data_IF_847515587217
#
_entry.id   IF_847515587217
#
_cell.length_a   1.000
_cell.length_b   1.000
_cell.length_c   1.000
_cell.angle_alpha   90.00
_cell.angle_beta   90.00
_cell.angle_gamma   90.00
#
_symmetry.space_group_name_H-M   'P 1'
#
loop_
_entity.id
_entity.type
_entity.pdbx_description
1 polymer ?
#
# COMPACT_ATOMS: atom_id res chain seq x y z
N UNK A 1 19.01 -19.92 5.00
CA UNK A 1 17.40 -19.38 4.57
C UNK A 1 17.26 -17.92 5.60
N UNK A 2 16.97 -18.42 6.91
CA UNK A 2 16.58 -17.58 8.31
C UNK A 2 17.87 -16.35 8.25
N UNK A 3 19.19 -16.76 8.09
CA UNK A 3 20.49 -15.92 7.59
C UNK A 3 20.48 -14.97 6.41
N UNK A 4 20.10 -15.42 5.43
CA UNK A 4 19.58 -14.97 4.55
C UNK A 4 18.67 -13.43 4.29
N UNK A 5 17.31 -13.41 5.13
CA UNK A 5 16.22 -13.48 5.34
C UNK A 5 16.55 -12.37 6.45
N UNK A 6 17.00 -12.40 7.59
CA UNK A 6 17.90 -11.46 8.77
C UNK A 6 18.60 -10.62 7.86
N UNK A 7 19.55 -10.73 7.26
CA UNK A 7 20.79 -10.07 6.33
C UNK A 7 19.84 -8.75 5.23
N UNK A 8 18.54 -9.13 4.51
CA UNK A 8 17.82 -8.28 3.34
C UNK A 8 16.87 -8.13 4.20
N UNK A 9 16.07 -8.05 5.34
CA UNK A 9 15.16 -7.60 5.51
C UNK A 9 15.58 -5.82 5.79
N UNK A 10 16.71 -5.69 6.57
CA UNK A 10 16.99 -4.35 6.91
C UNK A 10 17.35 -3.52 5.93
N UNK A 11 17.81 -3.91 4.66
CA UNK A 11 17.99 -3.34 3.08
C UNK A 11 16.42 -2.96 3.19
N UNK A 12 15.81 -4.09 2.50
CA UNK A 12 14.26 -3.62 2.49
C UNK A 12 13.53 -2.60 3.08
N UNK A 13 13.53 -2.75 4.51
CA UNK A 13 13.21 -1.51 5.09
C UNK A 13 13.55 -0.17 5.32
N UNK A 14 14.68 -0.23 5.31
CA UNK A 14 15.58 1.48 4.12
C UNK A 14 15.30 1.65 3.40
N UNK A 15 15.40 0.57 2.03
CA UNK A 15 14.93 1.03 0.88
C UNK A 15 13.31 1.36 0.82
N UNK A 16 12.38 0.88 1.13
CA UNK A 16 10.92 1.12 1.31
C UNK A 16 10.39 2.38 2.32
N UNK A 17 11.85 2.80 2.91
CA UNK A 17 11.42 3.92 3.86
C UNK A 17 12.19 5.16 3.12
N UNK A 18 13.31 5.24 2.40
CA UNK A 18 13.72 6.22 1.08
C UNK A 18 12.45 6.11 0.42
N UNK A 19 11.92 5.47 -0.82
CA UNK A 19 11.27 5.37 -1.78
C UNK A 19 10.13 6.23 -1.12
N UNK A 20 9.01 5.46 0.47
CA UNK A 20 8.32 6.77 1.17
C UNK A 20 8.51 8.11 1.05
N UNK A 21 10.12 8.67 1.76
CA UNK A 21 10.24 10.19 1.16
C UNK A 21 10.73 10.49 -0.55
N UNK A 22 10.88 9.64 -1.66
CA UNK A 22 11.24 10.36 -2.69
C UNK A 22 10.15 10.13 -3.83
N UNK A 23 9.04 9.28 -3.26
CA UNK A 23 7.90 8.56 -3.70
C UNK A 23 6.66 9.51 -3.55
N UNK A 24 6.12 10.69 -4.10
CA UNK A 24 4.92 11.75 -3.90
C UNK A 24 3.86 11.02 -3.58
N UNK A 25 2.89 11.47 -3.09
CA UNK A 25 1.62 10.52 -3.50
C UNK A 25 0.88 11.18 -4.12
N UNK A 26 1.04 11.99 -4.55
CA UNK A 26 0.26 12.96 -6.19
C UNK A 26 0.70 12.02 -7.02
N UNK A 27 2.09 11.38 -7.22
CA UNK A 27 2.64 10.74 -8.24
C UNK A 27 2.09 9.22 -8.22
N UNK A 28 1.74 8.58 -7.47
CA UNK A 28 1.30 7.51 -7.24
C UNK A 28 -0.26 7.25 -7.47
N UNK A 29 -0.96 8.43 -7.16
CA UNK A 29 -2.52 8.89 -7.39
C UNK A 29 -2.75 8.68 -8.88
N UNK A 30 -1.74 9.42 -9.29
CA UNK A 30 -2.16 9.71 -10.89
C UNK A 30 -1.96 8.51 -11.90
N UNK A 31 -0.60 7.73 -11.25
CA UNK A 31 -0.58 6.85 -11.82
C UNK A 31 -0.65 5.26 -11.86
N UNK A 32 -1.08 5.51 -10.18
CA UNK A 32 -1.39 3.62 -9.83
C UNK A 32 -2.41 3.87 -8.96
N UNK A 33 -3.45 5.40 -9.02
CA UNK A 33 -4.52 5.47 -8.34
C UNK A 33 -5.81 4.48 -9.72
N UNK A 34 -7.06 4.87 -8.61
CA UNK A 34 -8.60 4.10 -9.24
C UNK A 34 -8.26 5.17 -10.83
N UNK A 35 -7.76 6.11 -11.13
CA UNK A 35 -8.58 6.82 -12.30
C UNK A 35 -7.00 6.96 -13.37
N UNK A 36 -6.42 5.73 -12.95
CA UNK A 36 -5.24 5.32 -13.67
C UNK A 36 -5.60 4.59 -15.16
N UNK A 37 -6.51 3.81 -15.01
CA UNK A 37 -7.32 3.23 -15.94
C UNK A 37 -6.52 2.27 -16.78
N UNK A 38 -6.07 1.89 -17.50
CA UNK A 38 -5.01 1.22 -18.60
C UNK A 38 -3.14 1.10 -18.28
N UNK A 39 -3.24 2.41 -18.00
CA UNK A 39 -1.48 3.35 -18.28
C UNK A 39 -1.45 2.45 -16.53
N UNK A 40 -2.14 2.34 -15.58
CA UNK A 40 -1.99 1.84 -14.63
C UNK A 40 -1.33 0.85 -14.68
N UNK A 41 -2.27 -0.32 -15.25
CA UNK A 41 -1.95 -1.53 -15.73
C UNK A 41 -0.79 -1.98 -15.71
N UNK A 42 -0.79 -1.27 -17.08
CA UNK A 42 0.61 -1.47 -17.67
C UNK A 42 2.01 -1.44 -16.97
N UNK A 43 1.76 -0.32 -16.14
CA UNK A 43 2.96 0.44 -15.36
C UNK A 43 3.05 -0.70 -14.32
N UNK A 44 2.20 -1.14 -13.52
CA UNK A 44 2.04 -2.46 -12.95
C UNK A 44 2.60 -3.53 -13.08
N UNK A 45 2.61 -3.73 -14.18
CA UNK A 45 3.43 -4.76 -15.21
C UNK A 45 4.50 -4.71 -15.25
N UNK A 46 5.08 -3.82 -15.54
CA UNK A 46 6.54 -3.25 -15.93
C UNK A 46 7.26 -3.14 -14.43
N UNK A 47 6.60 -2.46 -13.56
CA UNK A 47 7.54 -2.16 -12.22
C UNK A 47 7.40 -3.86 -11.40
N UNK A 48 6.14 -4.67 -11.56
CA UNK A 48 6.57 -5.67 -11.05
C UNK A 48 7.66 -6.76 -11.84
N UNK A 49 7.73 -6.63 -12.66
CA UNK A 49 8.61 -7.47 -13.96
C UNK A 49 10.05 -7.02 -13.98
N UNK A 50 10.82 -5.87 -13.65
CA UNK A 50 11.79 -5.66 -13.51
C UNK A 50 12.17 -5.57 -12.42
N UNK A 51 11.66 -6.01 -11.00
CA UNK A 51 12.07 -5.81 -10.17
C UNK A 51 12.76 -6.91 -9.75
N UNK A 52 13.94 -6.94 -8.85
CA UNK A 52 14.79 -7.78 -8.49
C UNK A 52 14.85 -8.14 -7.00
N UNK A 53 14.23 -9.19 -6.31
CA UNK A 53 14.46 -9.66 -4.95
C UNK A 53 13.38 -10.42 -5.06
N UNK A 54 13.30 -10.95 -3.67
CA UNK A 54 12.53 -11.98 -3.75
C UNK A 54 10.83 -11.60 -2.90
N UNK A 55 9.43 -12.49 -3.00
CA UNK A 55 8.67 -12.19 -2.84
C UNK A 55 8.31 -11.21 -1.83
N UNK A 56 8.99 -11.57 -0.78
CA UNK A 56 8.26 -10.76 -0.06
C UNK A 56 9.09 -9.49 0.64
N UNK A 57 9.86 -9.28 -0.07
CA UNK A 57 10.18 -7.94 -0.58
C UNK A 57 9.26 -6.95 -0.80
N UNK A 58 8.20 -7.68 -1.78
CA UNK A 58 7.38 -7.07 -2.29
C UNK A 58 6.11 -6.68 -1.54
N UNK A 59 5.81 -6.77 -0.13
CA UNK A 59 4.87 -6.70 0.79
C UNK A 59 4.90 -5.32 1.28
N UNK A 60 5.95 -4.72 1.66
CA UNK A 60 6.17 -3.49 2.56
C UNK A 60 6.02 -2.74 1.48
N UNK A 61 6.61 -2.81 0.00
CA UNK A 61 6.31 -1.68 -1.01
C UNK A 61 4.82 -1.77 -1.85
N UNK A 62 4.30 -2.83 -1.69
CA UNK A 62 2.78 -2.52 -2.17
C UNK A 62 1.90 -2.05 -1.06
N UNK A 63 2.21 -2.60 0.52
CA UNK A 63 1.70 -1.30 1.29
C UNK A 63 1.76 -0.02 1.37
N UNK A 64 3.08 0.05 1.18
CA UNK A 64 3.56 1.83 0.81
C UNK A 64 2.71 2.28 -0.18
N UNK A 65 2.66 1.58 -1.53
CA UNK A 65 1.93 2.15 -2.63
C UNK A 65 0.40 2.33 -2.43
N UNK A 66 0.26 1.39 -1.45
CA UNK A 66 -1.36 1.11 -1.21
C UNK A 66 -1.65 2.26 0.01
N UNK A 67 -0.62 2.63 0.66
CA UNK A 67 -1.13 3.87 1.32
C UNK A 67 -0.73 5.19 1.01
N UNK A 68 -0.20 5.38 -0.43
CA UNK A 68 0.07 6.11 -1.21
C UNK A 68 -1.12 6.36 -2.18
N UNK A 69 -2.24 5.88 -2.42
CA UNK A 69 -3.65 5.62 -3.27
C UNK A 69 -3.31 4.75 -4.30
N UNK A 70 -2.19 3.88 -4.51
CA UNK A 70 -2.29 2.94 -5.48
C UNK A 70 -4.03 1.96 -4.81
N UNK A 71 -4.20 1.33 -6.47
CA UNK A 71 -5.77 0.96 -6.21
C UNK A 71 -5.43 -0.34 -5.97
N UNK A 72 -6.20 -0.98 -5.32
CA UNK A 72 -6.37 -2.81 -4.96
C UNK A 72 -5.57 -3.52 -6.39
N UNK A 73 -6.42 -3.36 -7.74
CA UNK A 73 -5.99 -3.84 -8.70
C UNK A 73 -4.67 -3.58 -9.32
N UNK A 74 -4.01 -2.47 -9.29
CA UNK A 74 -3.04 -2.31 -9.68
C UNK A 74 -1.77 -3.17 -8.50
N UNK A 75 -2.05 -3.21 -7.21
CA UNK A 75 -1.17 -3.72 -5.97
C UNK A 75 -0.98 -5.02 -6.72
N UNK A 76 -2.46 -5.91 -6.89
CA UNK A 76 -2.09 -7.14 -7.06
C UNK A 76 -1.88 -7.19 -8.29
N UNK A 77 -1.48 -6.74 -9.50
CA UNK A 77 -0.75 -6.70 -10.58
C UNK A 77 0.81 -6.39 -10.57
N UNK A 78 1.27 -5.27 -9.42
CA UNK A 78 2.85 -5.50 -9.24
C UNK A 78 3.09 -6.65 -8.37
N UNK A 79 2.12 -7.40 -7.16
CA UNK A 79 2.55 -8.66 -6.17
C UNK A 79 2.75 -9.78 -7.50
N UNK A 80 1.99 -10.05 -8.34
CA UNK A 80 1.40 -11.40 -9.01
C UNK A 80 3.01 -10.91 -10.36
N UNK A 81 2.71 -10.27 -10.80
CA UNK A 81 4.41 -9.79 -11.64
C UNK A 81 5.25 -10.18 -11.29
N UNK A 82 5.84 -9.61 -10.27
CA UNK A 82 6.42 -9.36 -8.93
C UNK A 82 6.89 -10.99 -8.96
N UNK A 83 5.91 -12.11 -8.68
CA UNK A 83 5.96 -13.33 -7.90
C UNK A 83 5.93 -14.17 -9.33
N UNK A 84 5.56 -14.12 -10.98
CA UNK A 84 5.90 -14.74 -11.68
C UNK A 84 6.38 -14.58 -13.17
N UNK A 85 6.51 -12.95 -13.05
CA UNK A 85 6.82 -12.52 -14.60
C UNK A 85 8.40 -11.85 -14.28
N UNK A 86 9.33 -12.42 -13.89
CA UNK A 86 10.55 -11.71 -13.72
C UNK A 86 11.64 -11.90 -14.65
N UNK A 87 12.30 -10.85 -15.74
CA UNK A 87 13.16 -10.86 -16.52
C UNK A 87 13.85 -11.91 -16.68
N UNK A 88 14.77 -12.33 -15.56
CA UNK A 88 15.39 -13.36 -15.00
C UNK A 88 15.09 -14.72 -15.34
N UNK A 89 14.33 -14.96 -15.01
CA UNK A 89 13.43 -15.96 -15.32
C UNK A 89 12.64 -16.47 -16.65
N UNK A 90 12.22 -15.31 -17.48
CA UNK A 90 11.65 -15.78 -18.74
C UNK A 90 12.94 -16.34 -19.50
N UNK A 91 13.81 -15.45 -19.23
CA UNK A 91 15.55 -16.46 -19.87
C UNK A 91 15.76 -17.30 -19.62
N UNK A 92 15.72 -17.78 -19.03
CA UNK A 92 15.96 -19.16 -18.47
C UNK A 92 15.14 -20.38 -18.95
N UNK A 93 13.92 -20.13 -19.05
CA UNK A 93 12.78 -20.70 -19.86
C UNK A 93 13.30 -20.40 -21.44
N UNK A 94 13.30 -19.49 -21.74
CA UNK A 94 13.51 -19.62 -23.64
C UNK A 94 14.87 -20.60 -23.37
N UNK A 95 15.95 -20.15 -22.74
CA UNK A 95 17.04 -21.35 -22.77
C UNK A 95 16.68 -22.64 -22.57
N UNK A 96 15.82 -23.21 -21.61
CA UNK A 96 15.52 -24.63 -21.30
C UNK A 96 14.35 -24.86 -22.16
N UNK A 97 13.47 -24.56 -22.37
CA UNK A 97 12.24 -24.83 -23.01
C UNK A 97 11.81 -24.00 -24.29
N UNK A 98 12.61 -23.29 -24.76
CA UNK A 98 11.77 -23.02 -26.09
C UNK A 98 11.36 -21.23 -25.93
N UNK A 99 11.48 -20.96 -26.95
CA UNK A 99 10.81 -19.51 -26.89
C UNK A 99 9.35 -20.04 -27.27
N UNK A 100 8.92 -20.73 -27.65
CA UNK A 100 7.01 -20.98 -27.93
C UNK A 100 7.01 -21.19 -26.68
N UNK A 101 7.46 -22.14 -25.88
CA UNK A 101 6.71 -22.46 -24.73
C UNK A 101 6.54 -21.25 -23.50
N UNK A 102 7.59 -20.39 -23.26
CA UNK A 102 7.85 -19.03 -22.84
C UNK A 102 6.92 -18.12 -23.38
N UNK A 103 6.38 -18.21 -24.69
CA UNK A 103 5.90 -17.10 -25.39
C UNK A 103 3.86 -17.43 -24.89
N UNK A 104 3.75 -18.61 -25.17
CA UNK A 104 2.31 -19.43 -24.21
C UNK A 104 2.34 -19.16 -22.87
N UNK A 105 3.13 -19.17 -22.24
CA UNK A 105 3.22 -19.26 -20.52
C UNK A 105 3.03 -17.73 -20.30
N UNK A 106 3.31 -16.95 -20.79
CA UNK A 106 3.72 -15.49 -20.88
C UNK A 106 2.05 -14.85 -21.00
N UNK A 107 1.76 -15.01 -22.37
CA UNK A 107 0.02 -14.51 -22.14
C UNK A 107 -0.54 -15.39 -21.75
N UNK A 108 -0.68 -16.47 -21.10
CA UNK A 108 -1.48 -16.97 -20.08
C UNK A 108 -1.56 -16.91 -18.98
N UNK A 109 -0.27 -16.18 -18.29
CA UNK A 109 -0.24 -15.75 -17.21
C UNK A 109 -0.60 -14.49 -16.99
N UNK A 110 -0.10 -13.78 -18.40
CA UNK A 110 -0.75 -12.34 -17.88
C UNK A 110 -2.58 -12.11 -18.06
N UNK A 111 -3.36 -12.80 -19.03
CA UNK A 111 -4.51 -12.86 -18.78
C UNK A 111 -5.11 -13.58 -17.24
N UNK A 112 -4.31 -14.63 -16.78
CA UNK A 112 -4.84 -15.11 -14.96
C UNK A 112 -4.49 -13.89 -14.51
N UNK A 113 -3.15 -13.13 -14.40
CA UNK A 113 -3.14 -12.07 -13.63
C UNK A 113 -4.32 -10.40 -13.49
N UNK A 114 -4.77 -10.38 -15.04
CA UNK A 114 -5.54 -9.76 -15.13
C UNK A 114 -7.05 -10.05 -14.67
N UNK A 115 -7.74 -11.43 -14.85
CA UNK A 115 -8.79 -11.53 -14.24
C UNK A 115 -8.61 -12.06 -12.63
N UNK A 116 -7.67 -12.51 -12.31
CA UNK A 116 -7.29 -12.01 -10.52
C UNK A 116 -7.56 -10.79 -9.85
N UNK A 117 -6.68 -9.94 -10.61
CA UNK A 117 -6.53 -8.71 -10.19
C UNK A 117 -8.27 -7.66 -10.30
N UNK A 118 -9.44 -8.07 -11.61
CA UNK A 118 -10.40 -7.31 -11.27
C UNK A 118 -11.39 -8.32 -10.84
N UNK A 119 -10.98 -9.36 -10.39
CA UNK A 119 -12.14 -10.08 -8.87
C UNK A 119 -11.50 -9.62 -7.64
N UNK A 120 -10.02 -9.52 -7.55
CA UNK A 120 -9.81 -8.77 -6.16
C UNK A 120 -10.12 -7.39 -6.09
N UNK A 121 -10.03 -6.76 -6.88
CA UNK A 121 -10.65 -4.99 -7.02
C UNK A 121 -12.20 -5.51 -6.76
N UNK A 122 -12.97 -6.46 -7.15
CA UNK A 122 -14.36 -6.37 -7.15
C UNK A 122 -14.55 -7.05 -5.79
N UNK A 123 -14.15 -7.73 -4.91
CA UNK A 123 -14.01 -8.82 -3.93
C UNK A 123 -13.22 -7.86 -2.67
N UNK A 124 -12.48 -7.57 -2.70
CA UNK A 124 -11.65 -6.26 -1.47
C UNK A 124 -11.78 -5.28 -1.63
N UNK A 125 -12.34 -4.63 -0.86
CA UNK A 125 -13.25 -3.74 0.04
C UNK A 125 -11.95 -2.57 -0.24
N UNK A 126 -11.84 -1.40 0.27
CA UNK A 126 -10.76 -0.57 0.89
C UNK A 126 -10.71 -0.66 2.39
N UNK A 127 -12.01 -0.65 2.88
CA UNK A 127 -12.40 -1.19 3.78
C UNK A 127 -11.86 -2.92 4.63
N UNK A 128 -11.43 -3.12 4.21
CA UNK A 128 -11.06 -4.36 4.02
C UNK A 128 -9.21 -4.34 4.55
N UNK A 129 -9.22 -3.66 3.31
CA UNK A 129 -7.36 -3.25 3.76
C UNK A 129 -6.91 -2.54 4.56
N UNK A 130 -6.68 -2.85 5.57
CA UNK A 130 -6.24 -1.78 6.69
C UNK A 130 -5.20 -0.76 7.13
N UNK A 131 -6.54 0.33 6.17
CA UNK A 131 -5.86 1.14 6.35
C UNK A 131 -7.96 2.27 6.79
N UNK A 132 -8.13 1.88 8.05
CA UNK A 132 -8.86 2.43 8.59
C UNK A 132 -9.13 3.89 8.41
N UNK A 133 -9.48 4.60 7.88
CA UNK A 133 -9.72 5.70 7.68
C UNK A 133 -11.21 6.03 7.60
N UNK A 134 -11.61 5.98 8.85
CA UNK A 134 -12.71 6.50 9.33
C UNK A 134 -12.47 7.95 8.82
N UNK A 135 -13.08 8.31 8.05
CA UNK A 135 -13.03 9.92 7.81
C UNK A 135 -14.71 10.26 8.27
N UNK A 136 -14.26 11.67 8.99
CA UNK A 136 -15.66 12.13 9.15
C UNK A 136 -15.53 13.84 8.76
N UNK A 137 -15.54 14.42 7.60
CA UNK A 137 -15.99 15.76 6.91
C UNK A 137 -14.95 15.59 6.28
N UNK A 138 -14.10 14.44 5.72
CA UNK A 138 -12.81 14.80 4.59
C UNK A 138 -11.45 15.17 5.09
N UNK A 139 -11.79 15.69 6.56
CA UNK A 139 -10.42 16.72 6.99
C UNK A 139 -9.54 15.63 7.97
N UNK A 140 -10.27 14.73 8.55
CA UNK A 140 -9.36 14.17 10.01
C UNK A 140 -9.60 12.68 9.57
N UNK A 141 -8.58 11.94 9.82
CA UNK A 141 -8.93 10.37 10.02
C UNK A 141 -8.12 9.80 11.02
N UNK A 142 -8.48 8.84 11.83
CA UNK A 142 -7.90 7.88 13.07
C UNK A 142 -7.32 6.78 12.29
N UNK A 143 -6.23 6.26 12.10
CA UNK A 143 -5.68 4.74 12.08
C UNK A 143 -6.13 4.19 13.28
N UNK A 144 -7.16 3.30 13.33
CA UNK A 144 -7.62 2.62 14.97
C UNK A 144 -6.87 1.63 14.73
N UNK A 145 -6.29 0.55 14.31
CA UNK A 145 -5.04 -0.07 14.22
C UNK A 145 -3.68 0.53 14.84
N UNK A 146 -3.49 1.23 13.87
CA UNK A 146 -2.21 1.79 14.75
C UNK A 146 -2.66 2.69 16.59
N UNK A 147 -3.38 3.04 17.07
CA UNK A 147 -3.86 3.53 17.87
C UNK A 147 -3.69 2.88 18.74
N UNK A 148 -2.45 2.84 20.25
CA UNK A 148 -2.59 2.50 20.95
C UNK A 148 -3.71 2.95 22.37
N UNK A 149 -4.24 3.38 22.09
CA UNK A 149 -5.19 4.31 23.32
C UNK A 149 -5.08 5.18 24.17
N UNK A 150 -3.39 5.83 24.09
CA UNK A 150 -2.95 6.39 24.83
C UNK A 150 -3.50 7.71 25.29
N UNK A 151 -4.46 8.44 24.62
CA UNK A 151 -6.14 8.93 25.32
C UNK A 151 -4.73 10.50 24.98
N UNK A 152 -3.48 10.74 24.51
CA UNK A 152 -3.26 12.28 23.78
C UNK A 152 -4.24 12.82 23.21
N UNK A 153 -4.44 12.56 21.97
CA UNK A 153 -5.33 13.14 21.37
C UNK A 153 -6.72 13.96 22.01
N UNK A 154 -7.12 12.96 22.58
CA UNK A 154 -8.33 13.54 23.74
C UNK A 154 -8.08 14.62 24.68
N UNK A 155 -6.63 14.68 25.06
CA UNK A 155 -6.22 15.49 26.16
C UNK A 155 -6.04 16.59 25.71
N UNK A 156 -5.58 16.36 23.67
CA UNK A 156 -4.75 17.62 23.51
C UNK A 156 -6.10 18.70 22.84
N UNK A 157 -7.48 17.69 22.28
CA UNK A 157 -8.43 17.90 21.60
C UNK A 157 -9.34 17.52 21.91
N UNK A 158 -10.02 17.87 23.21
CA UNK A 158 -11.46 17.03 23.85
C UNK A 158 -12.71 16.89 22.87
N UNK A 159 -12.79 17.97 22.28
CA UNK A 159 -13.62 18.20 21.85
C UNK A 159 -13.89 17.37 20.30
N UNK A 160 -13.03 17.01 19.81
CA UNK A 160 -12.60 16.50 18.66
C UNK A 160 -12.62 15.19 19.14
N UNK A 161 -11.51 14.56 20.01
CA UNK A 161 -11.41 13.16 20.04
C UNK A 161 -11.80 12.88 21.40
N UNK A 162 -12.02 11.72 21.58
CA UNK A 162 -12.86 10.65 22.74
C UNK A 162 -11.79 9.41 22.71
N UNK A 163 -11.44 8.70 23.95
CA UNK A 163 -11.26 7.18 24.04
C UNK A 163 -11.92 6.36 24.15
N UNK A 164 -12.51 5.33 23.96
CA UNK A 164 -13.34 4.75 23.91
C UNK A 164 -12.36 2.90 23.93
N UNK A 165 -13.02 2.24 24.67
CA UNK A 165 -12.28 0.40 24.42
C UNK A 165 -10.50 0.86 24.00
N UNK A 166 -10.04 1.41 24.39
CA UNK A 166 -8.76 1.67 24.18
C UNK A 166 -8.05 2.17 22.89
N UNK A 167 -9.45 2.90 22.14
CA UNK A 167 -8.62 3.22 20.65
C UNK A 167 -9.69 4.45 20.54
N UNK A 168 -8.63 5.53 19.95
CA UNK A 168 -9.26 7.04 19.76
C UNK A 168 -10.90 7.06 18.85
N UNK A 169 -11.40 7.71 19.22
CA UNK A 169 -12.69 7.91 18.33
C UNK A 169 -12.81 9.15 17.96
N UNK A 170 -13.56 9.75 17.33
CA UNK A 170 -13.62 11.25 16.24
C UNK A 170 -15.23 11.73 16.63
N UNK A 171 -15.57 12.69 17.18
CA UNK A 171 -16.42 13.41 17.84
C UNK A 171 -17.18 13.73 16.70
N UNK A 172 -18.69 14.30 16.56
CA UNK A 172 -18.76 14.89 15.37
C UNK A 172 -18.81 16.69 16.09
N UNK A 173 -18.30 17.52 15.79
CA UNK A 173 -18.17 18.78 15.48
C UNK A 173 -18.10 20.08 13.92
N UNK A 174 -19.17 20.86 14.61
CA UNK A 174 -19.35 21.63 13.29
C UNK A 174 -18.14 22.81 12.94
N UNK A 175 -17.25 22.85 13.33
CA UNK A 175 -16.00 23.62 13.29
C UNK A 175 -14.61 22.66 14.30
N UNK A 176 -14.03 22.76 13.24
CA UNK A 176 -12.59 21.89 13.68
C UNK A 176 -11.43 23.25 13.35
N UNK A 177 -10.67 23.47 14.57
CA UNK A 177 -9.84 24.39 14.94
C UNK A 177 -8.38 23.50 13.89
N UNK A 178 -7.96 24.06 13.65
CA UNK A 178 -6.61 23.42 12.68
C UNK A 178 -5.66 23.30 13.06
N UNK A 179 -5.42 24.32 14.19
CA UNK A 179 -4.19 24.55 15.39
C UNK A 179 -4.29 23.48 16.19
N UNK A 180 -5.10 23.05 16.94
CA UNK A 180 -5.53 22.43 17.78
C UNK A 180 -5.27 20.99 17.01
N UNK A 181 -5.78 20.95 15.97
CA UNK A 181 -5.64 19.14 15.19
C UNK A 181 -4.19 19.40 14.97
N UNK A 182 -3.59 20.47 14.19
CA UNK A 182 -2.14 20.11 14.26
C UNK A 182 -1.54 19.68 15.16
N UNK A 183 -1.55 20.05 16.39
CA UNK A 183 -1.26 19.78 17.75
C UNK A 183 -1.39 18.65 18.29
N UNK A 184 -2.74 17.86 18.30
CA UNK A 184 -3.07 16.72 18.25
C UNK A 184 -2.55 15.75 17.33
N UNK A 185 -2.08 15.83 16.38
CA UNK A 185 -1.69 15.32 15.04
C UNK A 185 0.36 14.70 15.62
N UNK A 186 0.69 16.01 15.58
CA UNK A 186 1.87 16.12 16.16
C UNK A 186 2.57 15.35 17.49
N UNK A 187 1.35 15.42 18.66
CA UNK A 187 1.50 14.85 19.99
C UNK A 187 1.31 13.11 19.61
N UNK A 188 1.11 12.49 18.63
CA UNK A 188 0.79 11.41 18.52
C UNK A 188 1.91 10.94 18.69
N UNK A 189 2.24 9.83 19.16
CA UNK A 189 3.61 9.06 19.60
C UNK A 189 3.45 8.00 18.69
N UNK A 190 1.89 7.50 17.86
CA UNK A 190 2.07 6.07 16.71
C UNK A 190 1.56 7.10 15.50
N UNK A 191 1.51 7.71 14.95
CA UNK A 191 1.54 9.02 13.97
C UNK A 191 -0.09 8.01 13.44
N UNK A 192 -1.15 7.94 14.25
CA UNK A 192 -2.53 7.19 13.86
C UNK A 192 -3.39 8.49 13.76
N UNK A 193 -3.05 9.37 13.62
CA UNK A 193 -3.79 10.75 13.08
C UNK A 193 -3.35 11.11 12.33
N UNK A 194 -4.25 11.57 10.94
CA UNK A 194 -4.01 12.11 9.75
C UNK A 194 -4.82 13.39 9.28
N UNK A 195 -4.71 14.06 8.51
CA UNK A 195 -5.12 15.70 8.00
C UNK A 195 -5.61 15.02 6.66
#
# INVERSE_FOLDING_TARGET
YIKEMLMIMPVIFVLTALLDTWIDKKTIMKYLGKSSKSKGVILSFVLGSISAGPIYAAFPICVLLHKKGASIRNIIIILSSWAVIKVPMLINEVKFLGIQFMAVRWVLTIIAILIFSFIGDKIIKDEDLAVDKKFIDGKVSINTRACIGCGVCAKTYPSLFSVENKKAHLNKIDNIDDEQLNKAIDSCPVNALNK
#
